data_IF_049410614591
#
_entry.id   IF_049410614591
#
_cell.length_a   1.000
_cell.length_b   1.000
_cell.length_c   1.000
_cell.angle_alpha   90.00
_cell.angle_beta   90.00
_cell.angle_gamma   90.00
#
_symmetry.space_group_name_H-M   'P 1'
#
loop_
_entity.id
_entity.type
_entity.pdbx_description
1 polymer ?
#
# COMPACT_ATOMS: atom_id res chain seq x y z
N UNK A 1 2.59 -4.51 -0.87
CA UNK A 1 3.60 -3.80 -1.72
C UNK A 1 4.94 -4.89 -1.08
N UNK A 2 5.95 -5.26 -1.56
CA UNK A 2 7.25 -5.82 -1.36
C UNK A 2 8.30 -4.73 -0.68
N UNK A 3 9.15 -5.23 0.62
CA UNK A 3 9.77 -4.19 0.91
C UNK A 3 10.94 -4.28 -0.24
N UNK A 4 10.88 -5.61 -0.90
CA UNK A 4 11.97 -5.81 -1.80
C UNK A 4 12.09 -4.65 -2.76
N UNK A 5 11.19 -4.62 -3.64
CA UNK A 5 10.65 -3.27 -4.80
C UNK A 5 11.43 -2.03 -4.17
N UNK A 6 10.95 -1.43 -2.77
CA UNK A 6 11.26 -0.31 -2.68
C UNK A 6 12.75 -0.75 -2.00
N UNK A 7 13.58 -1.72 -1.53
CA UNK A 7 15.03 -1.78 -1.32
C UNK A 7 15.81 -2.07 -2.93
N UNK A 8 15.08 -2.05 -4.45
CA UNK A 8 15.32 -1.68 -5.62
C UNK A 8 15.41 -0.61 -6.24
N UNK A 9 14.23 0.31 -5.78
CA UNK A 9 14.17 1.51 -6.25
C UNK A 9 14.72 2.89 -5.32
N UNK A 10 14.90 2.26 -4.05
CA UNK A 10 15.64 3.90 -3.31
C UNK A 10 16.77 2.56 -3.03
N UNK A 11 18.02 4.08 -3.27
CA UNK A 11 19.30 3.68 -2.82
C UNK A 11 19.65 3.43 -1.56
N UNK A 12 20.53 2.40 -0.65
CA UNK A 12 20.41 2.12 0.32
C UNK A 12 20.79 3.17 1.34
N UNK A 13 21.61 4.44 1.12
CA UNK A 13 21.75 5.81 1.78
C UNK A 13 20.35 6.16 2.18
N UNK A 14 19.05 6.03 1.33
CA UNK A 14 18.38 6.75 1.44
C UNK A 14 17.10 5.71 2.32
N UNK A 15 17.34 4.40 2.51
CA UNK A 15 16.06 3.44 3.04
C UNK A 15 15.33 4.35 4.51
N UNK A 16 16.68 4.94 5.15
CA UNK A 16 16.11 5.28 6.83
C UNK A 16 14.76 6.33 6.38
N UNK A 17 15.42 7.43 5.68
CA UNK A 17 14.37 8.59 5.24
C UNK A 17 13.31 7.84 4.53
N UNK A 18 13.25 7.08 3.81
CA UNK A 18 11.89 6.83 2.52
C UNK A 18 11.16 5.85 4.07
N UNK A 19 11.43 4.91 4.90
CA UNK A 19 11.13 4.15 5.52
C UNK A 19 9.96 5.30 6.84
N UNK A 20 10.57 6.54 7.11
CA UNK A 20 9.76 7.11 7.97
C UNK A 20 8.46 7.80 7.24
N UNK A 21 8.75 8.37 5.66
CA UNK A 21 7.58 8.97 5.25
C UNK A 21 6.74 7.39 4.00
N UNK A 22 7.52 6.56 4.32
CA UNK A 22 6.29 5.59 4.11
C UNK A 22 5.81 5.14 5.22
N UNK A 23 5.85 5.00 6.57
CA UNK A 23 5.29 4.64 8.03
C UNK A 23 4.38 6.00 8.26
N UNK A 24 4.69 7.19 7.97
CA UNK A 24 4.02 8.25 7.97
C UNK A 24 2.78 8.41 7.34
N UNK A 25 2.75 8.25 5.91
CA UNK A 25 1.70 7.26 5.11
C UNK A 25 0.67 6.40 5.74
N UNK A 26 1.30 5.40 6.01
CA UNK A 26 0.64 4.12 6.82
C UNK A 26 -0.55 4.34 7.82
N UNK A 27 0.21 5.89 8.77
CA UNK A 27 -0.63 6.20 9.96
C UNK A 27 -1.52 7.30 9.51
N UNK A 28 -1.25 8.13 8.49
CA UNK A 28 -2.13 8.84 8.03
C UNK A 28 -3.32 8.47 7.57
N UNK A 29 -3.36 6.81 6.79
CA UNK A 29 -4.56 6.81 6.04
C UNK A 29 -4.86 5.25 6.65
N UNK A 30 -4.81 5.09 7.75
CA UNK A 30 -5.22 4.28 8.89
C UNK A 30 -7.04 4.61 9.09
N UNK A 31 -7.57 5.59 9.45
CA UNK A 31 -8.68 5.38 9.16
C UNK A 31 -9.74 5.36 7.61
N UNK A 32 -8.71 5.99 6.64
CA UNK A 32 -9.42 5.68 6.25
C UNK A 32 -9.58 4.17 5.55
N UNK A 33 -8.49 3.69 5.52
CA UNK A 33 -8.63 2.57 5.26
C UNK A 33 -9.47 1.57 5.85
N UNK A 34 -9.85 1.76 7.33
CA UNK A 34 -10.54 1.19 8.18
C UNK A 34 -11.91 1.27 7.78
N UNK A 35 -12.30 2.38 7.45
CA UNK A 35 -13.70 3.15 6.65
C UNK A 35 -14.20 2.15 5.49
N UNK A 36 -12.91 2.22 4.71
CA UNK A 36 -13.15 1.30 3.52
C UNK A 36 -13.43 -0.30 4.12
N UNK A 37 -12.31 -0.77 4.77
CA UNK A 37 -12.44 -2.46 5.05
C UNK A 37 -13.80 -2.13 5.43
N UNK A 38 -14.23 -1.66 6.21
CA UNK A 38 -15.88 -1.72 6.81
C UNK A 38 -16.85 -1.68 5.70
N UNK A 39 -16.93 -0.59 4.87
CA UNK A 39 -17.39 -0.75 4.14
C UNK A 39 -18.06 -1.65 2.86
N UNK A 40 -16.69 -2.48 2.59
CA UNK A 40 -16.72 -3.49 1.71
C UNK A 40 -17.27 -4.20 2.55
N UNK A 41 -17.23 -4.71 3.78
CA UNK A 41 -17.75 -5.83 4.26
C UNK A 41 -19.04 -5.94 4.79
N UNK A 42 -19.67 -4.45 4.78
CA UNK A 42 -21.11 -4.34 5.07
C UNK A 42 -21.94 -4.53 3.59
N UNK A 43 -21.49 -4.51 2.35
CA UNK A 43 -21.52 -5.41 1.76
C UNK A 43 -22.57 -6.29 1.52
N UNK A 44 -22.22 -7.32 2.03
CA UNK A 44 -21.76 -8.46 2.26
C UNK A 44 -23.00 -9.18 3.53
N UNK A 45 -23.12 -8.46 4.49
CA UNK A 45 -23.88 -8.50 5.84
C UNK A 45 -25.49 -8.21 5.19
N UNK A 46 -26.18 -8.69 5.91
CA UNK A 46 -27.88 -8.54 6.10
C UNK A 46 -27.98 -6.72 6.59
N UNK A 47 -28.82 -6.00 6.06
CA UNK A 47 -28.97 -5.15 5.91
C UNK A 47 -29.44 -4.73 7.64
N UNK A 48 -30.12 -5.19 8.03
CA UNK A 48 -30.76 -4.72 9.57
C UNK A 48 -29.38 -4.92 11.10
N UNK A 49 -28.39 -5.53 10.41
CA UNK A 49 -27.32 -5.14 11.59
C UNK A 49 -26.87 -3.74 12.04
N UNK A 50 -26.82 -3.66 13.13
CA UNK A 50 -26.66 -2.28 12.90
C UNK A 50 -25.15 -1.88 13.39
N UNK A 51 -24.28 -0.68 13.52
CA UNK A 51 -23.03 -0.28 12.91
C UNK A 51 -22.31 -0.51 14.37
N UNK A 52 -22.90 -1.20 15.56
CA UNK A 52 -21.92 -1.15 16.56
C UNK A 52 -21.37 -2.74 16.58
N UNK A 53 -22.15 -3.51 16.16
CA UNK A 53 -22.50 -5.28 15.87
C UNK A 53 -21.34 -5.20 14.80
N UNK A 54 -21.75 -4.21 13.71
CA UNK A 54 -20.50 -4.29 12.50
C UNK A 54 -19.02 -3.58 13.07
N UNK A 55 -18.76 -2.48 13.74
CA UNK A 55 -17.79 -2.52 14.58
C UNK A 55 -17.02 -3.67 15.11
N UNK A 56 -17.71 -3.77 16.28
CA UNK A 56 -17.10 -4.94 17.20
C UNK A 56 -16.59 -5.86 16.57
N UNK A 57 -17.31 -6.63 15.47
CA UNK A 57 -17.06 -7.60 14.50
C UNK A 57 -15.87 -7.02 13.34
N UNK A 58 -15.40 -6.17 13.32
CA UNK A 58 -14.51 -6.23 12.17
C UNK A 58 -13.34 -6.01 12.59
N UNK A 59 -13.47 -4.80 13.87
CA UNK A 59 -12.35 -4.07 14.47
C UNK A 59 -10.83 -5.31 14.68
N UNK A 60 -11.37 -6.10 14.87
CA UNK A 60 -10.07 -7.24 15.38
C UNK A 60 -9.54 -7.69 14.35
N UNK A 61 -10.61 -8.26 13.24
CA UNK A 61 -10.02 -8.57 11.86
C UNK A 61 -9.03 -7.38 10.90
N UNK A 62 -9.64 -6.44 11.19
CA UNK A 62 -8.74 -5.51 10.65
C UNK A 62 -7.64 -4.74 11.27
N UNK A 63 -7.61 -4.92 12.57
CA UNK A 63 -6.58 -5.02 13.71
C UNK A 63 -5.17 -5.79 13.01
N UNK A 64 -5.72 -7.14 12.60
CA UNK A 64 -4.50 -8.55 12.66
C UNK A 64 -3.99 -8.02 11.33
N UNK A 65 -4.78 -7.93 10.26
CA UNK A 65 -4.50 -7.06 8.87
C UNK A 65 -3.36 -6.24 9.00
N UNK A 66 -3.84 -4.85 9.91
CA UNK A 66 -2.85 -3.74 10.07
C UNK A 66 -2.09 -4.11 10.69
N UNK A 67 -1.73 -5.47 11.76
CA UNK A 67 -0.50 -4.96 12.39
C UNK A 67 0.03 -6.25 11.75
N UNK A 68 -0.19 -6.31 10.80
CA UNK A 68 1.22 -7.78 9.98
C UNK A 68 1.44 -6.78 8.50
N UNK A 69 2.98 -6.39 8.30
CA UNK A 69 3.53 -6.04 7.59
C UNK A 69 3.11 -6.28 6.35
N UNK A 70 3.40 -7.59 6.35
CA UNK A 70 2.95 -8.14 4.64
C UNK A 70 1.32 -8.04 4.16
N UNK A 71 0.48 -7.80 5.18
CA UNK A 71 -0.71 -7.83 4.74
C UNK A 71 -1.41 -6.11 4.55
N UNK A 72 -0.50 -5.41 5.63
CA UNK A 72 -1.25 -4.28 5.90
C UNK A 72 -0.89 -2.98 4.41
N UNK A 73 0.63 -3.52 3.82
CA UNK A 73 0.91 -2.97 2.12
C UNK A 73 -0.05 -3.71 1.60
N UNK A 74 -0.98 -4.47 1.73
CA UNK A 74 -1.95 -4.46 0.85
C UNK A 74 -3.42 -3.61 0.70
N UNK A 75 -3.33 -3.21 2.12
CA UNK A 75 -4.66 -2.67 2.37
C UNK A 75 -4.61 -0.92 1.81
N UNK A 76 -3.64 -0.84 0.92
CA UNK A 76 -3.65 0.61 1.28
C UNK A 76 -3.39 0.42 -0.42
N UNK A 77 -4.19 1.41 -1.36
CA UNK A 77 -4.17 1.69 -2.83
C UNK A 77 -2.85 1.86 -3.47
N UNK A 78 -2.46 1.12 -4.99
CA UNK A 78 -1.59 1.20 -5.21
C UNK A 78 -1.21 2.81 -5.74
N UNK A 79 -2.45 3.39 -6.10
CA UNK A 79 -1.66 4.53 -7.13
C UNK A 79 -1.47 5.76 -5.29
N UNK A 80 -1.56 5.46 -4.72
CA UNK A 80 -1.82 6.24 -3.39
C UNK A 80 -0.39 6.38 -3.12
N UNK A 81 0.36 4.84 -2.52
CA UNK A 81 1.87 4.38 -2.19
C UNK A 81 2.70 4.70 -3.38
N UNK A 82 2.45 5.22 -5.24
CA UNK A 82 2.71 4.95 -6.39
C UNK A 82 3.15 6.84 -6.05
N UNK A 83 2.05 7.59 -5.86
CA UNK A 83 2.61 9.18 -5.43
C UNK A 83 3.52 9.39 -4.52
N UNK A 84 3.88 8.79 -2.82
CA UNK A 84 4.66 9.07 -2.33
C UNK A 84 5.86 8.37 -2.49
N UNK A 85 5.94 7.46 -3.38
CA UNK A 85 7.02 7.05 -3.73
C UNK A 85 7.73 8.39 -5.24
N UNK A 86 6.89 8.73 -5.63
CA UNK A 86 7.06 9.91 -6.68
C UNK A 86 7.77 11.14 -6.09
N UNK A 87 7.02 11.29 -5.26
CA UNK A 87 7.07 12.17 -4.28
C UNK A 87 8.63 12.28 -3.60
N UNK A 88 8.73 11.57 -3.02
CA UNK A 88 9.92 10.98 -2.21
C UNK A 88 11.25 11.15 -3.38
N UNK A 89 11.31 10.79 -4.79
CA UNK A 89 12.17 10.91 -5.84
C UNK A 89 12.09 12.15 -5.92
N UNK A 90 11.11 12.59 -6.06
CA UNK A 90 11.10 14.41 -7.17
C UNK A 90 11.78 14.94 -5.52
N UNK A 91 12.02 14.90 -4.55
CA UNK A 91 12.58 15.66 -3.42
C UNK A 91 13.81 15.36 -2.91
N UNK A 92 14.26 13.91 -3.54
CA UNK A 92 15.82 13.58 -3.09
C UNK A 92 16.50 13.60 -4.24
N UNK A 93 16.28 13.28 -5.58
CA UNK A 93 16.71 13.48 -6.69
C UNK A 93 16.36 14.45 -7.71
N UNK A 94 15.47 15.06 -7.55
CA UNK A 94 15.12 16.16 -8.72
C UNK A 94 14.88 15.84 -9.63
N UNK A 95 14.11 14.22 -9.57
CA UNK A 95 13.68 14.32 -10.58
C UNK A 95 12.19 12.89 -10.63
N UNK A 96 11.17 12.70 -11.61
CA UNK A 96 9.84 12.19 -10.92
C UNK A 96 10.55 10.55 -11.28
N UNK A 97 9.94 9.87 -10.24
CA UNK A 97 10.34 8.16 -10.74
C UNK A 97 8.96 7.91 -12.22
N UNK A 98 9.78 7.92 -13.28
CA UNK A 98 9.07 7.45 -14.87
C UNK A 98 8.73 6.45 -14.88
N UNK A 99 7.61 6.00 -15.47
CA UNK A 99 7.06 4.41 -15.41
C UNK A 99 7.89 3.39 -16.29
N UNK A 100 8.44 3.97 -17.10
CA UNK A 100 10.04 2.91 -17.99
C UNK A 100 11.03 3.10 -16.32
N UNK A 101 11.49 3.61 -15.84
CA UNK A 101 12.16 3.00 -14.41
C UNK A 101 11.36 2.26 -13.78
N UNK A 102 10.26 2.07 -13.64
CA UNK A 102 9.33 1.10 -12.70
C UNK A 102 9.79 0.04 -12.94
N UNK A 103 9.50 -0.27 -14.50
CA UNK A 103 9.28 -1.44 -15.12
C UNK A 103 10.23 -2.08 -15.36
N UNK A 104 12.01 -0.96 -15.38
CA UNK A 104 12.88 -1.93 -15.85
C UNK A 104 13.04 -2.47 -14.34
N UNK A 105 13.37 -1.85 -12.78
CA UNK A 105 13.48 -1.52 -11.90
C UNK A 105 12.62 -3.49 -11.31
N UNK A 106 11.64 -3.21 -12.13
CA UNK A 106 10.45 -4.43 -11.70
C UNK A 106 10.99 -5.87 -12.55
N UNK A 107 11.30 -5.49 -13.67
CA UNK A 107 12.29 -6.57 -14.34
C UNK A 107 13.44 -7.39 -14.13
N UNK A 108 14.25 -5.90 -13.17
CA UNK A 108 15.53 -6.37 -12.70
C UNK A 108 15.63 -7.14 -11.42
N UNK A 109 14.23 -7.47 -10.86
CA UNK A 109 14.10 -7.82 -9.19
C UNK A 109 13.55 -9.41 -9.59
N UNK A 110 13.36 -9.92 -10.67
CA UNK A 110 13.66 -11.14 -10.74
C UNK A 110 12.52 -11.60 -9.72
N UNK A 111 11.12 -11.99 -9.84
CA UNK A 111 10.18 -12.53 -9.04
C UNK A 111 8.63 -12.94 -9.51
N UNK A 112 7.75 -13.32 -9.34
CA UNK A 112 6.32 -13.21 -9.23
C UNK A 112 5.37 -12.73 -8.94
N UNK A 113 6.37 -12.04 -7.94
CA UNK A 113 5.63 -11.20 -6.76
C UNK A 113 5.21 -9.75 -8.03
N UNK A 114 6.49 -9.51 -8.83
CA UNK A 114 5.90 -8.07 -9.15
C UNK A 114 4.94 -8.06 -10.57
N UNK A 115 4.36 -9.29 -10.66
CA UNK A 115 3.43 -9.93 -11.30
C UNK A 115 1.96 -8.68 -11.01
N UNK A 116 1.82 -9.26 -9.64
CA UNK A 116 0.82 -9.03 -8.93
C UNK A 116 0.61 -7.16 -8.42
N UNK A 117 1.96 -6.91 -8.34
CA UNK A 117 1.85 -5.35 -8.20
C UNK A 117 1.72 -4.65 -9.36
N UNK A 118 2.12 -5.22 -10.49
CA UNK A 118 1.73 -4.74 -11.91
C UNK A 118 0.18 -4.71 -11.73
N UNK A 119 -0.44 -5.99 -11.89
CA UNK A 119 -1.68 -6.11 -11.83
C UNK A 119 -2.51 -5.29 -10.94
N UNK A 120 -2.28 -4.99 -9.66
CA UNK A 120 -2.85 -3.95 -8.95
C UNK A 120 -2.32 -2.56 -8.91
N UNK A 121 -1.66 -2.02 -9.77
CA UNK A 121 -1.47 -0.59 -9.96
C UNK A 121 -2.05 -0.09 -11.55
N UNK A 122 -2.28 -1.42 -12.56
CA UNK A 122 -2.54 -1.06 -13.99
C UNK A 122 -4.03 -1.18 -13.89
N UNK A 123 -5.13 -2.35 -12.75
CA UNK A 123 -5.90 -2.87 -13.15
C UNK A 123 -6.01 -2.95 -14.60
N UNK A 124 -5.36 -4.36 -15.49
CA UNK A 124 -6.02 -4.57 -16.42
C UNK A 124 -7.64 -5.15 -16.15
N UNK A 125 -8.26 -4.53 -16.67
CA UNK A 125 -9.75 -5.16 -16.46
C UNK A 125 -9.85 -6.69 -17.54
#
# INVERSE_FOLDING_TARGET
MFPKLLNALIPKQLHGKFLIVWNAMFKSRRLDCFGTYQTLHKKFLKPSLDTKTIITRYTPKFEKCWNNLATRHQMIEGKEALKVLRNFYRENFGKNLSQDMLIEKLIETKRGDVRSFIESIFHYK
#
